data_IF_298599269998
#
_entry.id   IF_298599269998
#
_cell.length_a   1.000
_cell.length_b   1.000
_cell.length_c   1.000
_cell.angle_alpha   90.00
_cell.angle_beta   90.00
_cell.angle_gamma   90.00
#
_symmetry.space_group_name_H-M   'P 1'
#
loop_
_entity.id
_entity.type
_entity.pdbx_description
1 polymer ?
#
# COMPACT_ATOMS: atom_id res chain seq x y z
N UNK A 1 -17.83 6.09 -30.83
CA UNK A 1 -17.55 6.90 -30.11
C UNK A 1 -15.99 6.49 -29.20
N UNK A 2 -15.09 7.67 -29.30
CA UNK A 2 -13.77 7.50 -28.45
C UNK A 2 -14.48 7.33 -27.60
N UNK A 3 -13.84 6.09 -26.85
CA UNK A 3 -13.91 5.64 -25.57
C UNK A 3 -12.39 6.58 -24.88
N UNK A 4 -12.67 7.79 -24.42
CA UNK A 4 -12.24 8.56 -23.39
C UNK A 4 -11.22 8.04 -22.40
N UNK A 5 -10.32 7.80 -22.83
CA UNK A 5 -9.17 6.80 -21.88
C UNK A 5 -8.59 8.01 -20.52
N UNK A 6 -9.41 6.92 -19.53
CA UNK A 6 -8.83 8.02 -18.32
C UNK A 6 -7.15 7.66 -18.10
N UNK A 7 -6.97 8.85 -17.85
CA UNK A 7 -5.34 8.66 -17.24
C UNK A 7 -5.09 9.00 -16.02
N UNK A 8 -4.24 7.83 -14.87
CA UNK A 8 -4.12 8.32 -13.89
C UNK A 8 -2.50 8.02 -13.41
N UNK A 9 -2.11 9.25 -12.64
CA UNK A 9 -0.76 9.03 -12.65
C UNK A 9 -0.22 8.91 -11.26
N UNK A 10 0.78 8.05 -10.58
CA UNK A 10 0.96 7.84 -9.29
C UNK A 10 2.88 9.06 -9.51
N UNK A 11 2.81 10.06 -8.89
CA UNK A 11 4.00 11.01 -8.98
C UNK A 11 4.82 9.92 -7.96
N UNK A 12 5.62 9.41 -7.38
CA UNK A 12 6.57 9.21 -6.64
C UNK A 12 7.92 9.58 -6.73
N UNK A 13 8.22 10.50 -7.41
CA UNK A 13 9.69 10.74 -7.67
C UNK A 13 10.18 11.97 -6.75
N UNK A 14 9.57 12.05 -5.86
CA UNK A 14 10.16 12.96 -4.90
C UNK A 14 9.90 12.69 -3.41
N UNK A 15 8.69 12.23 -3.19
CA UNK A 15 8.26 12.09 -1.98
C UNK A 15 8.29 9.87 -1.42
N UNK A 16 8.35 9.91 -2.98
CA UNK A 16 8.22 7.67 -2.53
C UNK A 16 7.33 7.47 -2.24
N UNK A 17 6.88 6.79 -2.06
CA UNK A 17 5.16 5.91 -1.59
C UNK A 17 5.03 5.29 -0.73
N UNK A 18 4.07 5.71 0.31
CA UNK A 18 3.58 4.65 1.85
C UNK A 18 2.30 4.34 1.80
N UNK A 19 1.77 3.39 1.78
CA UNK A 19 0.42 3.13 2.20
C UNK A 19 -0.48 3.56 2.55
N UNK A 20 -0.47 4.45 3.78
CA UNK A 20 -1.23 5.41 4.55
C UNK A 20 -1.25 6.64 3.30
N UNK A 21 0.07 7.30 2.81
CA UNK A 21 0.02 8.42 2.03
C UNK A 21 -0.69 7.78 0.77
N UNK A 22 -0.65 6.33 0.16
CA UNK A 22 -1.61 6.36 -1.14
C UNK A 22 -2.67 6.34 -0.73
N UNK A 23 -3.11 5.91 0.28
CA UNK A 23 -5.10 5.55 0.54
C UNK A 23 -5.19 7.12 1.04
N UNK A 24 -4.51 7.95 1.76
CA UNK A 24 -4.99 9.43 1.96
C UNK A 24 -5.11 10.19 0.59
N UNK A 25 -3.95 10.12 -0.51
CA UNK A 25 -3.92 10.58 -1.71
C UNK A 25 -5.18 10.05 -2.57
N UNK A 26 -5.67 8.72 -2.21
CA UNK A 26 -7.23 8.36 -3.05
C UNK A 26 -8.36 9.18 -2.82
N UNK A 27 -8.31 9.35 -1.05
CA UNK A 27 -9.28 9.99 -0.58
C UNK A 27 -9.63 11.71 -0.65
N UNK A 28 -8.46 11.98 -1.06
CA UNK A 28 -7.96 13.54 -0.97
C UNK A 28 -8.57 13.05 -3.01
N UNK A 29 -8.59 12.83 -3.76
CA UNK A 29 -8.92 12.82 -5.01
C UNK A 29 -10.34 12.41 -5.50
N UNK A 30 -10.85 12.05 -4.23
CA UNK A 30 -12.66 11.85 -4.21
C UNK A 30 -12.78 10.60 -3.89
N UNK A 31 -11.98 9.40 -3.40
CA UNK A 31 -12.94 8.16 -3.26
C UNK A 31 -14.19 8.12 -1.97
N UNK A 32 -14.46 7.91 -1.97
CA UNK A 32 -16.40 7.79 -0.89
C UNK A 32 -15.53 7.59 0.42
N UNK A 33 -15.10 8.39 1.32
CA UNK A 33 -14.54 8.13 2.68
C UNK A 33 -15.33 7.20 3.48
N UNK A 34 -16.74 6.84 3.67
CA UNK A 34 -17.77 6.40 4.49
C UNK A 34 -17.55 4.87 4.33
N UNK A 35 -17.74 4.77 2.92
CA UNK A 35 -17.15 3.42 2.37
C UNK A 35 -15.79 2.47 2.42
N UNK A 36 -15.10 3.98 2.48
CA UNK A 36 -13.44 3.39 3.15
C UNK A 36 -13.09 3.14 4.62
N UNK A 37 -13.82 3.98 5.29
CA UNK A 37 -14.07 3.44 6.73
C UNK A 37 -14.62 1.94 6.74
N UNK A 38 -16.03 2.51 6.50
CA UNK A 38 -16.85 0.56 6.61
C UNK A 38 -15.85 -0.51 6.38
N UNK A 39 -15.50 -0.43 5.14
CA UNK A 39 -14.65 -1.74 5.09
C UNK A 39 -12.84 -1.32 5.96
N UNK A 40 -12.96 -0.52 6.01
CA UNK A 40 -11.62 -0.69 7.01
C UNK A 40 -12.01 -1.06 8.56
N UNK A 41 -12.99 -1.14 8.85
CA UNK A 41 -13.76 -1.04 10.28
C UNK A 41 -14.27 -2.80 10.19
N UNK A 42 -14.97 -3.26 8.96
CA UNK A 42 -15.20 -4.80 9.07
C UNK A 42 -13.61 -5.95 9.04
N UNK A 43 -12.46 -5.46 8.88
CA UNK A 43 -11.30 -5.69 9.13
C UNK A 43 -11.15 -6.40 10.74
N UNK A 44 -11.73 -5.58 11.51
CA UNK A 44 -12.10 -6.12 13.17
C UNK A 44 -12.81 -7.46 13.55
N UNK A 45 -13.65 -7.80 12.36
CA UNK A 45 -14.37 -9.11 12.43
C UNK A 45 -13.30 -10.38 12.12
N UNK A 46 -12.46 -10.11 11.20
CA UNK A 46 -11.45 -11.40 10.48
C UNK A 46 -9.93 -11.49 11.39
N UNK A 47 -10.07 -10.68 12.31
CA UNK A 47 -8.47 -10.35 13.26
C UNK A 47 -8.82 -11.35 14.55
N UNK A 48 -8.15 -12.38 15.05
CA UNK A 48 -8.72 -13.04 16.71
C UNK A 48 -8.29 -11.87 17.50
N UNK A 49 -9.32 -12.23 18.74
CA UNK A 49 -9.23 -11.22 19.63
C UNK A 49 -9.84 -9.77 19.48
N UNK A 50 -10.78 -9.49 18.00
CA UNK A 50 -11.64 -8.46 17.81
C UNK A 50 -11.17 -7.45 18.10
N UNK A 51 -9.87 -6.95 17.79
CA UNK A 51 -9.65 -5.58 18.48
C UNK A 51 -10.41 -4.32 17.79
N UNK A 52 -10.76 -3.25 18.77
CA UNK A 52 -11.13 -1.84 17.79
C UNK A 52 -10.53 -1.03 16.46
N UNK A 53 -10.81 -0.93 15.31
CA UNK A 53 -9.67 -0.48 14.46
C UNK A 53 -10.20 1.13 14.32
N UNK A 54 -9.75 1.76 14.71
CA UNK A 54 -9.93 3.15 14.84
C UNK A 54 -9.21 3.99 13.61
N UNK A 55 -10.18 4.70 12.57
CA UNK A 55 -9.11 5.28 11.51
C UNK A 55 -9.89 6.71 11.53
N UNK A 56 -8.63 7.34 11.19
CA UNK A 56 -8.31 9.09 11.66
C UNK A 56 -8.14 9.64 9.96
N UNK A 57 -8.98 10.32 9.15
CA UNK A 57 -8.40 10.66 8.35
C UNK A 57 -8.05 12.31 8.87
N UNK A 58 -6.98 12.86 8.67
CA UNK A 58 -6.85 14.55 9.13
C UNK A 58 -6.15 15.05 7.75
N UNK A 59 -6.34 16.50 7.49
CA UNK A 59 -5.93 17.04 6.55
C UNK A 59 -4.49 17.70 7.20
N UNK A 60 -3.44 17.16 6.05
CA UNK A 60 -2.18 17.99 6.28
C UNK A 60 -1.45 18.58 5.63
N UNK A 61 -0.11 19.12 5.87
CA UNK A 61 0.33 20.15 5.13
C UNK A 61 1.85 20.06 5.36
N UNK A 62 2.58 20.01 4.21
CA UNK A 62 3.95 19.36 4.45
C UNK A 62 4.38 20.51 3.03
N UNK A 63 5.19 21.49 4.15
CA UNK A 63 5.48 22.76 3.45
C UNK A 63 4.50 23.29 2.92
N UNK A 64 4.49 23.67 1.15
CA UNK A 64 3.64 24.34 0.84
C UNK A 64 2.24 23.34 0.06
N UNK A 65 2.28 22.44 0.21
CA UNK A 65 2.11 21.34 -0.30
C UNK A 65 0.87 20.65 0.95
N UNK A 66 -0.58 20.45 0.28
CA UNK A 66 -1.60 20.16 1.11
C UNK A 66 -1.47 18.71 1.08
N UNK A 67 -2.77 17.93 1.70
CA UNK A 67 -3.26 16.21 0.99
C UNK A 67 -3.91 15.53 2.74
N UNK A 68 -4.18 14.13 2.20
CA UNK A 68 -4.86 13.56 3.82
C UNK A 68 -3.61 13.23 3.97
N UNK A 69 -4.06 12.49 4.79
CA UNK A 69 -2.83 11.68 5.96
C UNK A 69 -4.08 10.30 6.36
N UNK A 70 -4.10 8.98 6.15
CA UNK A 70 -5.17 7.80 7.13
C UNK A 70 -3.98 7.85 8.08
N UNK A 71 -4.38 7.17 9.45
CA UNK A 71 -3.94 6.83 10.24
C UNK A 71 -4.87 5.67 11.25
N UNK A 72 -4.61 4.64 11.04
CA UNK A 72 -5.03 3.48 11.60
C UNK A 72 -4.55 3.03 12.37
N UNK A 73 -5.08 2.34 13.85
CA UNK A 73 -4.84 2.02 14.76
C UNK A 73 -5.41 0.96 15.22
N UNK A 74 -5.19 0.00 16.06
CA UNK A 74 -6.15 -1.57 16.79
C UNK A 74 -5.90 -1.19 18.20
N UNK A 75 -6.95 -1.18 18.86
CA UNK A 75 -6.85 -1.84 20.56
C UNK A 75 -7.81 -2.80 20.60
N UNK A 76 -7.19 -3.57 21.50
CA UNK A 76 -5.53 -3.69 21.98
C UNK A 76 -4.37 -3.74 20.02
N UNK A 77 -3.60 -3.26 20.87
CA UNK A 77 -2.07 -3.20 19.83
C UNK A 77 -2.28 -4.93 19.21
N UNK A 78 -2.32 -4.87 17.91
CA UNK A 78 -2.20 -6.27 17.52
C UNK A 78 -1.04 -6.39 16.23
N UNK A 79 -0.02 -7.80 16.20
CA UNK A 79 0.43 -7.96 15.22
C UNK A 79 0.30 -9.02 14.80
N UNK A 80 0.68 -9.35 13.54
CA UNK A 80 0.24 -9.86 12.93
C UNK A 80 1.33 -11.32 11.85
N UNK A 81 1.10 -12.69 11.62
CA UNK A 81 2.00 -13.45 11.30
C UNK A 81 1.33 -13.03 9.32
N UNK A 82 2.71 -13.27 8.50
CA UNK A 82 1.97 -13.80 7.17
C UNK A 82 1.26 -14.76 7.12
N UNK A 83 0.67 -15.76 7.60
CA UNK A 83 -0.64 -16.72 6.95
C UNK A 83 -1.64 -15.62 7.58
N UNK A 84 -1.65 -15.01 9.24
CA UNK A 84 -3.23 -14.35 9.49
C UNK A 84 -3.12 -13.07 8.21
N UNK A 85 -2.17 -12.35 7.82
CA UNK A 85 -2.31 -11.33 6.97
C UNK A 85 -3.17 -11.50 5.80
N UNK A 86 -2.78 -12.70 5.06
CA UNK A 86 -3.15 -14.00 4.00
C UNK A 86 -4.62 -13.19 4.35
N UNK A 87 -4.71 -14.19 5.13
CA UNK A 87 -6.40 -14.40 5.57
C UNK A 87 -7.41 -13.41 5.41
N UNK A 88 -6.56 -12.49 6.61
CA UNK A 88 -7.68 -10.98 6.79
C UNK A 88 -7.90 -10.61 5.73
N UNK A 89 -6.79 -10.19 4.88
CA UNK A 89 -7.19 -9.80 3.81
C UNK A 89 -8.24 -10.25 2.85
N UNK A 90 -7.89 -11.58 2.44
CA UNK A 90 -8.37 -12.28 1.30
C UNK A 90 -10.15 -12.56 2.06
N UNK A 91 -10.42 -12.27 3.25
CA UNK A 91 -11.77 -12.29 4.09
C UNK A 91 -12.13 -11.43 3.71
N UNK A 92 -11.82 -10.13 4.04
CA UNK A 92 -12.30 -8.89 4.22
C UNK A 92 -12.68 -8.58 2.80
N UNK A 93 -12.40 -8.50 1.83
CA UNK A 93 -12.35 -8.23 0.33
C UNK A 93 -13.13 -9.37 -0.15
N UNK A 94 -13.31 -10.40 0.25
CA UNK A 94 -14.74 -11.35 -0.24
C UNK A 94 -16.13 -10.86 0.40
N UNK A 95 -15.80 -10.21 1.56
CA UNK A 95 -16.83 -10.31 2.08
C UNK A 95 -18.10 -9.02 2.08
N UNK A 96 -16.82 -7.90 1.32
CA UNK A 96 -16.81 -6.94 0.93
C UNK A 96 -17.62 -6.78 -0.57
N UNK A 97 -18.64 -6.35 -1.51
CA UNK A 97 -19.28 -5.88 -2.90
C UNK A 97 -18.45 -5.08 -3.39
N UNK A 98 -16.83 -6.20 -3.61
CA UNK A 98 -15.70 -5.50 -4.96
C UNK A 98 -15.81 -6.10 -5.51
N UNK A 99 -15.48 -5.55 -7.24
CA UNK A 99 -15.08 -6.55 -8.29
C UNK A 99 -14.06 -7.87 -8.17
N UNK A 100 -14.14 -8.25 -9.32
CA UNK A 100 -13.55 -9.56 -8.98
C UNK A 100 -11.80 -8.91 -9.54
N UNK A 101 -11.83 -7.51 -10.23
CA UNK A 101 -10.35 -7.15 -10.25
C UNK A 101 -9.81 -6.33 -9.37
N UNK A 102 -10.45 -6.05 -8.36
CA UNK A 102 -10.33 -5.51 -6.99
C UNK A 102 -9.93 -6.56 -5.95
N UNK A 103 -10.25 -7.39 -5.75
CA UNK A 103 -10.23 -8.56 -4.70
C UNK A 103 -9.06 -9.63 -5.70
N UNK A 104 -8.56 -9.54 -6.63
CA UNK A 104 -7.59 -10.02 -7.62
C UNK A 104 -6.55 -9.47 -7.13
N UNK A 105 -6.17 -8.13 -7.27
CA UNK A 105 -5.79 -6.69 -6.76
C UNK A 105 -5.22 -7.07 -5.10
N UNK A 106 -6.08 -6.83 -4.67
CA UNK A 106 -5.62 -7.21 -3.08
C UNK A 106 -4.79 -8.17 -2.71
N UNK A 107 -5.14 -9.21 -3.27
CA UNK A 107 -4.06 -10.95 -3.04
C UNK A 107 -3.33 -10.92 -3.70
N UNK A 108 -2.86 -9.96 -4.98
CA UNK A 108 -1.94 -9.97 -5.12
C UNK A 108 -0.29 -9.31 -4.50
N UNK A 109 -1.48 -7.79 -4.13
CA UNK A 109 -0.60 -7.01 -3.29
C UNK A 109 -0.01 -7.71 -1.95
N UNK A 110 -1.02 -8.46 -1.63
CA UNK A 110 -0.51 -9.34 -0.47
C UNK A 110 0.51 -10.37 -0.40
N UNK A 111 0.46 -11.18 -1.62
CA UNK A 111 1.04 -12.28 -2.34
C UNK A 111 2.57 -11.54 -2.26
N UNK A 112 3.01 -10.41 -2.76
CA UNK A 112 3.90 -9.73 -3.29
C UNK A 112 4.35 -9.42 -2.23
N UNK A 113 4.13 -8.68 -1.11
CA UNK A 113 4.86 -8.62 0.22
C UNK A 113 5.13 -9.78 1.06
N UNK A 114 4.78 -10.96 0.66
CA UNK A 114 4.80 -12.18 1.52
C UNK A 114 6.49 -12.45 0.63
N UNK A 115 6.01 -12.95 -0.84
CA UNK A 115 7.25 -13.69 -1.31
C UNK A 115 8.32 -12.12 -1.37
N UNK A 116 8.75 -11.18 -0.78
CA UNK A 116 9.70 -10.14 -0.90
C UNK A 116 10.13 -10.31 0.76
N UNK A 117 9.34 -10.47 1.93
CA UNK A 117 9.47 -10.80 3.04
C UNK A 117 10.32 -11.74 3.08
N UNK A 118 9.77 -13.48 2.53
CA UNK A 118 10.45 -14.62 2.48
C UNK A 118 12.12 -14.36 1.79
N UNK A 119 12.00 -13.73 0.78
CA UNK A 119 13.38 -13.57 -0.25
C UNK A 119 14.39 -12.47 0.59
N UNK A 120 13.62 -11.00 1.63
CA UNK A 120 14.57 -10.54 2.52
C UNK A 120 15.32 -11.25 3.53
N UNK A 121 14.31 -12.45 4.02
CA UNK A 121 14.79 -13.14 5.14
C UNK A 121 15.66 -14.66 5.06
N UNK A 122 15.36 -14.93 3.98
CA UNK A 122 15.94 -16.55 3.34
C UNK A 122 14.83 -17.38 4.46
N UNK A 123 13.95 -17.16 4.90
CA UNK A 123 12.67 -18.19 5.09
C UNK A 123 11.62 -18.75 4.01
N UNK A 124 11.25 -19.71 4.39
CA UNK A 124 9.80 -19.86 4.26
C UNK A 124 8.31 -19.06 4.41
N UNK A 125 7.50 -18.97 3.57
CA UNK A 125 6.20 -18.15 4.39
C UNK A 125 6.06 -18.38 5.51
N UNK A 126 5.69 -19.80 5.96
CA UNK A 126 5.15 -20.38 6.89
C UNK A 126 5.73 -20.11 8.28
N UNK A 127 7.24 -19.61 8.46
CA UNK A 127 7.82 -19.49 8.99
C UNK A 127 8.54 -17.98 9.13
N UNK A 128 7.87 -16.77 8.45
CA UNK A 128 7.70 -15.57 8.61
C UNK A 128 7.12 -15.20 9.33
N UNK A 129 7.76 -14.52 10.30
CA UNK A 129 7.59 -13.22 11.17
C UNK A 129 7.25 -11.57 10.77
N UNK A 130 6.01 -11.28 10.08
CA UNK A 130 6.36 -9.83 9.02
C UNK A 130 6.75 -8.73 10.22
N UNK A 131 8.16 -8.48 9.89
CA UNK A 131 8.63 -7.35 10.42
C UNK A 131 8.11 -5.97 10.39
N UNK A 132 8.34 -5.82 9.22
CA UNK A 132 7.76 -4.61 8.83
C UNK A 132 6.50 -4.07 8.30
N UNK A 133 5.78 -5.50 8.07
CA UNK A 133 4.48 -5.02 7.48
C UNK A 133 3.11 -6.21 8.60
N UNK A 134 4.01 -5.82 9.84
CA UNK A 134 3.40 -6.78 10.74
C UNK A 134 2.06 -6.48 11.25
N UNK A 135 1.62 -4.98 10.85
CA UNK A 135 1.22 -3.99 11.96
C UNK A 135 0.06 -4.38 11.13
N UNK A 136 -1.68 -3.76 11.97
CA UNK A 136 -2.48 -3.41 11.37
C UNK A 136 -2.80 -2.59 10.71
N UNK A 137 -2.30 -1.44 10.37
CA UNK A 137 -1.91 -0.70 8.95
C UNK A 137 -1.62 -1.39 7.98
N UNK A 138 -0.84 -2.66 7.67
CA UNK A 138 -1.09 -2.97 6.59
C UNK A 138 -1.63 -3.59 5.52
N UNK A 139 -3.04 -4.83 6.71
CA UNK A 139 -4.45 -4.83 6.05
C UNK A 139 -5.16 -3.82 5.72
N UNK A 140 -5.36 -2.97 6.90
CA UNK A 140 -6.04 -1.39 6.62
C UNK A 140 -5.29 -0.96 5.26
N UNK A 141 -4.56 -0.49 4.67
CA UNK A 141 -3.84 0.19 3.69
C UNK A 141 -4.29 -0.53 2.68
N UNK A 142 -4.37 -1.69 2.44
CA UNK A 142 -4.17 -2.65 1.46
C UNK A 142 -5.52 -2.86 1.02
N UNK A 143 -6.73 -2.87 1.78
CA UNK A 143 -8.13 -2.98 1.84
C UNK A 143 -8.37 -1.64 1.63
N UNK A 144 -8.24 -0.89 2.56
CA UNK A 144 -8.39 0.67 2.10
C UNK A 144 -8.69 1.22 0.79
N UNK A 145 -7.02 0.87 0.30
CA UNK A 145 -6.40 1.25 -1.04
C UNK A 145 -7.65 0.84 -2.38
N UNK A 146 -7.40 -0.39 -2.21
CA UNK A 146 -8.68 -1.42 -2.79
C UNK A 146 -9.81 -1.05 -3.29
N UNK A 147 -10.19 -0.43 -1.76
CA UNK A 147 -11.67 0.26 -2.02
C UNK A 147 -11.89 1.24 -2.46
N UNK A 148 -10.97 2.07 -2.02
CA UNK A 148 -10.62 3.63 -2.89
C UNK A 148 -10.40 3.59 -4.33
N UNK A 149 -9.63 2.56 -4.71
CA UNK A 149 -9.46 2.33 -6.17
C UNK A 149 -10.94 1.83 -6.63
N UNK A 150 -11.29 0.89 -6.21
CA UNK A 150 -12.75 0.09 -6.91
C UNK A 150 -13.98 1.40 -6.86
N UNK A 151 -13.69 2.78 -5.84
CA UNK A 151 -14.90 3.28 -5.24
C UNK A 151 -14.74 4.31 -6.69
N UNK A 152 -13.14 4.80 -7.44
CA UNK A 152 -12.85 5.85 -7.77
C UNK A 152 -12.95 5.39 -9.87
N UNK A 153 -13.53 4.11 -9.65
CA UNK A 153 -13.36 3.01 -11.19
C UNK A 153 -12.06 3.28 -11.54
N UNK A 154 -10.63 2.87 -10.86
CA UNK A 154 -9.85 2.51 -11.33
C UNK A 154 -9.04 0.90 -12.21
N UNK A 155 -10.35 0.40 -11.56
CA UNK A 155 -10.18 -1.40 -12.10
C UNK A 155 -10.80 -1.00 -13.79
N UNK A 156 -11.92 -0.39 -13.88
CA UNK A 156 -12.32 0.36 -15.06
C UNK A 156 -11.39 -0.25 -16.23
N UNK A 157 -11.93 -1.10 -17.82
CA UNK A 157 -10.61 -1.04 -18.74
C UNK A 157 -10.45 -0.16 -19.77
N UNK A 158 -11.41 1.08 -19.31
CA UNK A 158 -11.07 2.66 -20.12
C UNK A 158 -9.86 3.57 -19.57
N UNK A 159 -8.94 2.90 -18.30
CA UNK A 159 -8.51 3.67 -17.00
C UNK A 159 -7.39 2.44 -17.17
N UNK A 160 -5.89 3.55 -17.61
CA UNK A 160 -4.68 3.84 -17.97
C UNK A 160 -3.78 4.58 -16.88
N UNK A 161 -2.93 3.45 -15.54
CA UNK A 161 -2.47 3.74 -15.43
C UNK A 161 -0.84 3.98 -15.33
N UNK A 162 0.05 5.15 -14.64
CA UNK A 162 1.25 5.17 -15.39
C UNK A 162 1.78 5.62 -13.65
N UNK A 163 3.11 5.76 -13.59
CA UNK A 163 3.69 5.84 -12.18
C UNK A 163 5.21 6.34 -13.11
N UNK A 164 5.33 7.48 -12.11
CA UNK A 164 7.18 7.61 -12.39
C UNK A 164 7.68 6.76 -11.47
N UNK A 165 9.44 6.73 -11.85
CA UNK A 165 10.06 5.78 -11.17
C UNK A 165 10.44 6.34 -9.68
N UNK A 166 10.42 5.52 -8.37
CA UNK A 166 10.23 5.83 -7.17
C UNK A 166 11.27 6.30 -6.21
N UNK A 167 11.12 7.19 -5.61
CA UNK A 167 12.27 7.76 -4.78
C UNK A 167 12.08 7.02 -3.71
N UNK A 168 13.14 6.18 -3.25
CA UNK A 168 12.76 4.96 -2.36
C UNK A 168 13.86 5.68 -0.85
N UNK A 169 14.39 7.15 -0.97
CA UNK A 169 15.60 7.37 0.17
C UNK A 169 16.40 6.84 0.43
N UNK A 170 16.96 6.66 1.53
CA UNK A 170 18.09 6.16 1.66
C UNK A 170 18.65 6.75 3.18
N UNK A 171 20.09 6.37 3.71
CA UNK A 171 20.59 6.20 5.27
C UNK A 171 20.02 4.87 5.88
N UNK A 172 19.82 5.04 6.96
CA UNK A 172 19.40 4.01 7.59
C UNK A 172 18.66 4.57 9.19
N UNK A 173 17.77 3.36 9.41
CA UNK A 173 16.46 4.19 10.58
C UNK A 173 16.69 2.57 11.35
N UNK A 174 16.13 2.63 12.07
CA UNK A 174 15.91 1.45 13.67
C UNK A 174 14.30 1.30 13.64
N UNK A 175 14.86 0.11 13.61
CA UNK A 175 13.04 -0.89 13.25
C UNK A 175 13.01 -2.40 14.57
N UNK A 176 12.08 -3.10 14.45
CA UNK A 176 12.34 -4.27 15.35
C UNK A 176 13.63 -5.42 15.40
N UNK A 177 13.98 -4.52 14.37
CA UNK A 177 15.24 -6.35 14.41
C UNK A 177 16.44 -5.16 14.46
N UNK A 178 16.89 -3.60 14.46
CA UNK A 178 17.89 -3.41 14.71
C UNK A 178 17.87 -1.92 13.39
N UNK A 179 19.12 -1.64 13.36
CA UNK A 179 19.11 -0.55 12.30
C UNK A 179 19.36 -1.10 10.96
N UNK A 180 18.58 -0.83 10.30
CA UNK A 180 18.00 -1.13 8.33
C UNK A 180 18.41 -0.30 7.68
N UNK A 181 19.04 -0.51 5.99
CA UNK A 181 19.71 0.62 5.42
C UNK A 181 18.02 0.70 4.82
N UNK A 182 18.07 2.19 4.13
CA UNK A 182 16.59 2.39 3.27
C UNK A 182 17.46 2.81 1.85
N UNK A 183 16.78 1.89 0.91
CA UNK A 183 15.35 1.18 0.62
C UNK A 183 15.47 -0.21 1.69
N UNK A 184 14.71 -0.39 2.92
CA UNK A 184 14.12 -1.68 3.51
C UNK A 184 14.20 -2.85 2.20
N UNK A 185 15.04 -3.82 2.95
CA UNK A 185 15.44 -5.54 2.05
C UNK A 185 14.11 -5.47 1.34
N UNK A 186 12.86 -5.30 2.04
CA UNK A 186 11.44 -5.94 1.66
C UNK A 186 11.41 -4.65 0.56
N UNK A 187 11.27 -3.93 0.70
CA UNK A 187 10.90 -2.88 -0.49
C UNK A 187 11.72 -2.70 -1.79
N UNK A 188 13.19 -3.46 -1.38
CA UNK A 188 13.82 -3.18 -2.40
C UNK A 188 13.34 -4.75 -3.74
N UNK A 189 13.16 -5.67 -2.69
CA UNK A 189 12.71 -7.06 -3.38
C UNK A 189 11.41 -6.98 -3.68
N UNK A 190 10.27 -6.19 -3.85
CA UNK A 190 9.18 -5.30 -4.31
C UNK A 190 9.62 -5.12 -5.74
N UNK A 191 10.27 -3.93 -5.76
CA UNK A 191 10.24 -3.20 -6.79
C UNK A 191 11.20 -4.09 -8.05
N UNK A 192 12.17 -4.61 -7.47
CA UNK A 192 13.09 -5.22 -8.05
C UNK A 192 12.48 -7.15 -8.92
N UNK A 193 11.18 -7.19 -8.32
CA UNK A 193 10.79 -8.24 -8.70
C UNK A 193 9.26 -7.64 -10.04
N UNK A 194 9.02 -6.24 -9.85
CA UNK A 194 8.67 -5.93 -11.57
C UNK A 194 9.68 -5.31 -12.07
N UNK A 195 10.78 -5.43 -12.08
CA UNK A 195 11.66 -4.57 -12.85
C UNK A 195 11.36 -3.04 -12.74
N UNK A 196 11.03 -2.30 -11.41
CA UNK A 196 10.59 -0.95 -11.49
C UNK A 196 11.29 0.13 -11.48
N UNK A 197 11.36 0.82 -11.54
CA UNK A 197 12.47 2.08 -11.76
C UNK A 197 11.94 3.12 -10.58
N UNK A 198 13.68 2.88 -9.49
CA UNK A 198 13.28 3.77 -8.83
C UNK A 198 15.10 4.23 -8.48
N UNK A 199 15.19 5.07 -7.36
CA UNK A 199 16.32 5.80 -7.25
C UNK A 199 16.24 6.13 -5.72
N UNK A 200 17.90 5.66 -4.96
CA UNK A 200 17.64 6.05 -3.72
C UNK A 200 18.51 7.89 -3.56
N UNK A 201 18.52 7.78 -2.17
CA UNK A 201 18.76 9.26 -1.95
C UNK A 201 18.00 10.75 -2.39
N UNK A 202 19.07 11.78 -2.43
CA UNK A 202 19.63 12.29 -1.60
C UNK A 202 19.27 12.58 -0.17
N UNK A 203 17.49 11.91 0.16
CA UNK A 203 16.97 11.98 1.55
C UNK A 203 17.43 10.91 2.45
N UNK A 204 17.72 11.30 3.71
CA UNK A 204 18.47 10.13 4.76
C UNK A 204 16.83 9.77 5.47
N UNK A 205 16.07 9.54 4.94
CA UNK A 205 14.61 8.69 5.55
C UNK A 205 13.99 7.63 4.40
N UNK A 206 13.24 6.70 5.13
CA UNK A 206 12.64 6.26 4.05
C UNK A 206 11.50 7.31 3.65
N UNK A 207 11.38 6.73 2.19
CA UNK A 207 10.64 7.65 1.46
C UNK A 207 9.42 6.48 0.95
N UNK A 208 9.62 5.68 0.77
CA UNK A 208 8.79 4.42 0.31
C UNK A 208 9.31 3.15 0.96
N UNK A 209 7.90 2.79 1.73
CA UNK A 209 7.47 1.71 2.36
C UNK A 209 7.46 0.60 1.67
N UNK A 210 7.36 -0.85 2.61
CA UNK A 210 7.00 -1.93 1.18
C UNK A 210 5.67 -2.32 0.74
N UNK A 211 5.21 -1.50 2.06
CA UNK A 211 3.09 -1.53 1.68
C UNK A 211 2.83 -0.64 0.22
N UNK A 212 3.46 0.48 0.55
CA UNK A 212 3.65 1.59 -0.45
C UNK A 212 3.93 1.06 -1.59
N UNK A 213 5.33 0.61 -1.87
CA UNK A 213 5.76 -0.39 -3.11
C UNK A 213 4.67 -1.43 -3.48
N UNK A 214 4.64 -2.38 -2.98
CA UNK A 214 3.53 -3.29 -3.14
C UNK A 214 2.30 -3.47 -3.95
N UNK A 215 1.64 -1.90 -3.30
CA UNK A 215 0.30 -1.41 -3.65
C UNK A 215 1.04 -0.84 -5.62
N UNK A 216 1.25 -0.11 -5.36
CA UNK A 216 1.55 0.67 -6.34
C UNK A 216 2.40 -0.61 -8.12
N UNK A 217 3.24 -1.67 -7.47
CA UNK A 217 3.64 -2.11 -8.64
C UNK A 217 2.84 -3.12 -9.28
N UNK A 218 1.82 -3.20 -8.22
CA UNK A 218 0.40 -3.98 -8.55
C UNK A 218 -0.51 -3.45 -9.56
N UNK A 219 -0.48 -2.50 -9.30
CA UNK A 219 -1.37 -1.61 -9.92
C UNK A 219 -0.80 -0.93 -10.99
N UNK A 220 0.15 -0.45 -11.59
CA UNK A 220 0.83 0.50 -12.20
C UNK A 220 0.37 -0.61 -13.63
N UNK A 221 0.54 0.41 -14.65
CA UNK A 221 0.51 -0.40 -16.13
C UNK A 221 1.49 -0.48 -16.76
N UNK A 222 2.40 1.21 -16.78
CA UNK A 222 3.19 1.54 -16.91
C UNK A 222 4.26 2.38 -16.19
N UNK A 223 5.71 2.47 -16.33
CA UNK A 223 6.47 3.45 -15.83
C UNK A 223 7.21 4.42 -16.78
N UNK A 224 7.26 5.55 -16.50
CA UNK A 224 7.12 7.06 -17.29
C UNK A 224 8.11 7.73 -16.25
N UNK A 225 9.19 8.41 -16.50
CA UNK A 225 9.98 9.18 -16.27
C UNK A 225 9.14 10.45 -16.05
N UNK A 226 8.19 11.01 -17.39
CA UNK A 226 7.31 12.00 -17.58
C UNK A 226 6.31 11.87 -17.39
N UNK A 227 5.15 12.85 -16.95
CA UNK A 227 3.69 12.89 -17.41
C UNK A 227 3.44 13.05 -18.44
N UNK A 228 2.59 11.77 -18.96
CA UNK A 228 1.82 11.18 -20.32
C UNK A 228 1.46 12.45 -20.94
N UNK A 229 1.78 12.42 -22.15
CA UNK A 229 0.71 13.61 -23.61
C UNK A 229 -0.43 13.17 -23.51
#
# INVERSE_FOLDING_TARGET
>A
MLTSKRIVVVDCQTSGVAGDMFLGGLIDLGADLDEVKKALKSLQHHIDGSPTIDVTISDVRRKELHGKRADITADPPTTLTSISLISIVQKCVRDLELSEKAKKFASDVVSTLIDAEARAHGKKIEEIHLHETGEIDTPAEVVGVTVALENLGFFDSDTKIYSTPVAVGGGAFSFSHGIVPSPAPSTLEILRSRNFDFKGGPIDAELSTPTGAALLVNLVDEITPFYPH
#
